data_IF_832101157966
#
_entry.id   IF_832101157966
#
_cell.length_a   1.000
_cell.length_b   1.000
_cell.length_c   1.000
_cell.angle_alpha   90.00
_cell.angle_beta   90.00
_cell.angle_gamma   90.00
#
_symmetry.space_group_name_H-M   'P 1'
#
loop_
_entity.id
_entity.type
_entity.pdbx_description
1 polymer ?
#
# COMPACT_ATOMS: atom_id res chain seq x y z
N UNK A 1 12.69 31.87 12.00
CA UNK A 1 12.32 31.37 11.01
C UNK A 1 10.99 30.91 11.34
N UNK A 2 10.07 31.60 10.69
CA UNK A 2 8.93 31.63 10.50
C UNK A 2 8.29 30.17 10.56
N UNK A 3 7.54 29.09 11.27
CA UNK A 3 7.25 27.90 10.85
C UNK A 3 5.66 28.32 10.30
N UNK A 4 5.28 28.38 9.49
CA UNK A 4 3.94 28.34 8.85
C UNK A 4 3.39 26.94 9.08
N UNK A 5 2.09 27.06 9.33
CA UNK A 5 1.16 26.09 9.45
C UNK A 5 0.99 25.34 8.51
N UNK A 6 1.27 24.32 8.28
CA UNK A 6 0.62 23.78 6.71
C UNK A 6 -0.50 24.40 6.06
N UNK A 7 -0.92 24.02 5.17
CA UNK A 7 -2.24 24.17 4.68
C UNK A 7 -3.25 22.95 4.75
N UNK A 8 -4.53 23.18 5.31
CA UNK A 8 -4.88 22.35 5.54
C UNK A 8 -5.37 21.29 4.50
N UNK A 9 -5.62 22.00 3.09
CA UNK A 9 -5.90 21.24 2.27
C UNK A 9 -5.21 21.45 0.96
N UNK A 10 -5.53 21.16 -0.18
CA UNK A 10 -3.96 21.40 -0.90
C UNK A 10 -4.75 21.15 -2.76
N UNK A 11 -4.85 22.47 -3.59
CA UNK A 11 -5.77 22.55 -4.58
C UNK A 11 -4.63 21.62 -5.73
N UNK A 12 -4.47 20.67 -6.32
CA UNK A 12 -3.49 19.82 -7.00
C UNK A 12 -4.57 19.14 -8.21
N UNK A 13 -3.70 19.73 -9.90
CA UNK A 13 -4.43 18.60 -11.27
C UNK A 13 -3.89 17.82 -10.56
N UNK A 14 -5.00 16.98 -11.41
CA UNK A 14 -4.18 15.14 -11.79
C UNK A 14 -3.55 15.34 -13.22
N UNK A 15 -2.09 14.94 -12.90
CA UNK A 15 -1.19 14.69 -13.59
C UNK A 15 -1.37 13.45 -14.76
N UNK A 16 -1.82 12.40 -13.86
CA UNK A 16 -1.56 10.94 -14.69
C UNK A 16 -2.55 10.18 -13.97
N UNK A 17 -2.90 8.93 -15.14
CA UNK A 17 -4.19 7.68 -14.66
C UNK A 17 -3.05 6.56 -15.59
N UNK A 18 -3.40 5.48 -15.08
CA UNK A 18 -2.86 4.26 -15.60
C UNK A 18 -3.41 2.94 -14.72
N UNK A 19 -4.08 1.72 -14.80
CA UNK A 19 -4.07 0.73 -14.81
C UNK A 19 -2.45 0.37 -14.50
N UNK A 20 -2.46 -0.51 -12.51
CA UNK A 20 -1.53 -1.00 -12.13
C UNK A 20 -1.58 -2.58 -12.25
N UNK A 21 -3.03 -2.83 -12.21
CA UNK A 21 -3.41 -4.36 -12.30
C UNK A 21 -4.76 -4.45 -12.23
N UNK A 22 -5.10 -5.19 -13.01
CA UNK A 22 -6.66 -6.06 -13.39
C UNK A 22 -7.25 -4.54 -12.69
N UNK A 23 -8.70 -4.29 -13.10
CA UNK A 23 -9.44 -3.13 -12.21
C UNK A 23 -8.89 -2.43 -11.01
N UNK A 24 -7.68 -2.32 -11.39
CA UNK A 24 -7.01 -1.38 -10.07
C UNK A 24 -5.92 -0.27 -10.70
N UNK A 25 -6.64 1.05 -10.74
CA UNK A 25 -6.32 2.63 -11.12
C UNK A 25 -5.55 3.12 -10.24
N UNK A 26 -4.35 3.65 -10.46
CA UNK A 26 -3.66 4.35 -10.48
C UNK A 26 -3.71 6.06 -10.64
N UNK A 27 -3.89 6.86 -9.91
CA UNK A 27 -3.69 8.46 -9.88
C UNK A 27 -2.62 9.29 -9.49
N UNK A 28 -2.03 9.92 -10.18
CA UNK A 28 -1.01 10.73 -10.10
C UNK A 28 -1.01 12.18 -10.31
N UNK A 29 -0.92 12.77 -9.34
CA UNK A 29 -1.30 14.07 -8.77
C UNK A 29 0.00 14.87 -8.55
N UNK A 30 -0.29 16.43 -8.92
CA UNK A 30 1.35 17.26 -8.54
C UNK A 30 1.60 17.08 -7.22
N UNK A 31 2.79 17.13 -6.90
CA UNK A 31 3.06 17.37 -5.65
C UNK A 31 3.27 18.56 -5.26
N UNK A 32 2.39 19.40 -4.00
CA UNK A 32 2.78 20.67 -3.62
C UNK A 32 3.48 20.84 -3.09
N UNK A 33 4.05 22.05 -3.06
CA UNK A 33 4.99 22.55 -2.28
C UNK A 33 5.23 23.03 -1.11
N UNK A 34 6.07 21.92 -0.32
CA UNK A 34 6.06 21.69 1.29
C UNK A 34 4.76 20.95 2.21
N UNK A 35 4.64 19.84 0.65
CA UNK A 35 3.40 18.49 1.47
C UNK A 35 4.69 17.42 1.53
N UNK A 36 5.09 17.92 2.86
CA UNK A 36 6.24 16.43 3.78
C UNK A 36 5.23 15.52 4.17
N UNK A 37 5.56 14.28 4.00
CA UNK A 37 4.97 12.64 4.33
C UNK A 37 6.28 12.16 4.61
N UNK A 38 5.30 10.86 5.88
CA UNK A 38 6.50 10.15 6.06
C UNK A 38 5.32 8.27 5.09
N UNK A 39 6.37 7.61 4.97
CA UNK A 39 5.93 7.27 3.90
C UNK A 39 5.31 5.77 4.87
N UNK A 40 3.99 5.60 4.36
CA UNK A 40 3.42 4.63 5.09
C UNK A 40 1.56 5.64 5.60
N UNK A 41 1.73 7.38 5.10
CA UNK A 41 0.59 7.64 5.39
C UNK A 41 -0.10 7.33 4.40
N UNK A 42 -1.37 8.34 4.56
CA UNK A 42 -2.70 8.30 3.74
C UNK A 42 -2.54 9.79 4.02
N UNK A 43 -4.09 9.97 3.04
CA UNK A 43 -4.47 11.68 2.85
C UNK A 43 -6.00 11.24 1.84
N UNK A 44 -6.80 12.52 2.09
CA UNK A 44 -7.97 12.71 1.78
C UNK A 44 -8.21 12.86 0.43
N UNK A 45 -8.81 12.72 -0.60
CA UNK A 45 -8.92 12.93 -2.01
C UNK A 45 -10.36 13.12 -2.60
N UNK A 46 -10.09 14.49 -2.37
CA UNK A 46 -11.86 15.12 -2.70
C UNK A 46 -12.22 15.40 -4.15
N UNK A 47 -13.18 14.63 -4.62
CA UNK A 47 -13.70 15.33 -6.46
C UNK A 47 -14.76 16.74 -5.82
N UNK A 48 -13.92 17.54 -6.87
CA UNK A 48 -14.48 19.01 -6.59
C UNK A 48 -16.01 19.60 -7.55
N UNK A 49 -15.75 18.33 -8.10
CA UNK A 49 -17.60 18.51 -9.09
C UNK A 49 -17.85 17.41 -9.61
N UNK A 50 -18.02 16.51 -8.52
CA UNK A 50 -18.32 14.84 -9.02
C UNK A 50 -20.44 15.09 -9.76
N UNK A 51 -20.20 13.85 -10.86
CA UNK A 51 -21.31 14.15 -11.46
C UNK A 51 -21.91 13.35 -10.50
N UNK A 52 -21.33 12.25 -9.88
CA UNK A 52 -22.90 11.86 -9.14
C UNK A 52 -22.06 11.20 -7.50
N UNK A 53 -22.97 11.30 -6.50
CA UNK A 53 -22.43 11.52 -5.48
C UNK A 53 -23.25 10.31 -4.31
N UNK A 54 -22.38 9.18 -3.44
CA UNK A 54 -23.24 8.23 -2.64
C UNK A 54 -23.08 8.77 -1.03
N UNK A 55 -23.64 7.82 -0.38
CA UNK A 55 -23.39 8.06 1.25
C UNK A 55 -22.15 8.32 1.95
N UNK A 56 -20.98 7.94 1.37
CA UNK A 56 -19.66 8.45 1.92
C UNK A 56 -19.19 9.62 1.27
N UNK A 57 -20.10 10.65 0.54
CA UNK A 57 -19.96 11.33 -0.42
C UNK A 57 -18.35 11.54 -1.26
N UNK A 58 -18.24 12.72 -1.77
CA UNK A 58 -16.90 13.26 -2.32
C UNK A 58 -15.59 13.31 -2.12
N UNK A 59 -15.70 12.46 -0.69
CA UNK A 59 -14.09 12.55 -0.09
C UNK A 59 -14.02 11.17 0.14
N UNK A 60 -12.54 10.40 -0.36
CA UNK A 60 -12.15 9.06 0.41
C UNK A 60 -10.73 9.19 0.46
N UNK A 61 -10.38 8.65 1.59
CA UNK A 61 -9.31 8.22 2.80
C UNK A 61 -8.22 7.11 1.69
N UNK A 62 -7.00 7.90 0.79
CA UNK A 62 -6.08 6.81 0.51
C UNK A 62 -4.67 7.11 1.32
N UNK A 63 -4.08 5.44 0.95
CA UNK A 63 -2.73 5.81 1.00
C UNK A 63 -2.12 5.89 0.17
N UNK A 64 -1.41 7.01 0.60
CA UNK A 64 0.09 7.54 0.02
C UNK A 64 0.68 6.59 -0.68
N UNK A 65 0.70 5.84 -2.26
CA UNK A 65 1.70 4.71 -2.51
C UNK A 65 2.80 5.36 -3.33
N UNK A 66 2.84 6.77 -3.70
CA UNK A 66 4.39 7.60 -3.86
C UNK A 66 5.25 7.44 -2.72
N UNK A 67 6.81 7.36 -2.71
CA UNK A 67 7.69 7.46 -1.66
C UNK A 67 7.55 8.62 -1.37
N UNK A 68 8.49 9.52 -0.20
CA UNK A 68 8.37 11.20 -0.02
C UNK A 68 9.35 12.06 -1.07
N UNK A 69 10.27 10.91 -1.81
CA UNK A 69 11.23 11.31 -2.58
C UNK A 69 10.93 11.43 -4.26
N UNK A 70 9.51 10.85 -4.59
CA UNK A 70 8.85 11.38 -5.71
C UNK A 70 8.28 12.46 -5.71
N UNK A 71 8.18 13.11 -6.78
CA UNK A 71 7.88 14.48 -7.28
C UNK A 71 6.27 14.41 -8.00
N UNK A 72 5.56 13.42 -6.76
CA UNK A 72 4.27 13.08 -7.48
C UNK A 72 3.55 12.22 -6.40
N UNK A 73 2.56 12.82 -6.08
CA UNK A 73 1.71 12.03 -5.10
C UNK A 73 0.46 11.40 -5.84
N UNK A 74 1.04 9.68 -5.76
CA UNK A 74 0.06 8.83 -5.90
C UNK A 74 -0.75 8.11 -5.24
N UNK A 75 -2.03 7.87 -5.42
CA UNK A 75 -3.06 6.99 -4.83
C UNK A 75 -3.09 5.47 -5.71
N UNK A 76 -3.96 4.36 -5.04
CA UNK A 76 -3.92 3.20 -6.51
C UNK A 76 -5.25 3.12 -5.57
N UNK A 77 -6.17 2.37 -6.24
CA UNK A 77 -7.39 1.82 -5.96
C UNK A 77 -8.63 1.20 -6.41
N UNK A 78 -9.06 -0.19 -6.06
CA UNK A 78 -9.55 -1.11 -6.81
C UNK A 78 -10.74 -0.78 -7.39
N UNK A 79 -11.40 -0.82 -8.69
CA UNK A 79 -12.81 -0.19 -9.09
C UNK A 79 -13.97 -0.79 -8.75
N UNK A 80 -14.56 -0.18 -8.03
CA UNK A 80 -15.16 -0.91 -7.13
C UNK A 80 -16.59 -0.15 -7.70
N UNK A 81 -18.03 -0.43 -7.37
CA UNK A 81 -19.12 0.29 -7.54
C UNK A 81 -19.78 1.44 -6.99
N UNK A 82 -18.91 2.12 -6.71
CA UNK A 82 -18.77 3.79 -5.32
C UNK A 82 -19.23 4.44 -6.55
N UNK A 83 -20.08 5.56 -6.40
CA UNK A 83 -19.92 6.41 -7.03
C UNK A 83 -18.25 7.44 -7.43
N UNK A 84 -18.25 7.50 -6.49
CA UNK A 84 -16.29 8.10 -6.44
C UNK A 84 -15.30 7.75 -7.63
N UNK A 85 -15.71 6.35 -7.17
CA UNK A 85 -14.65 5.38 -8.09
C UNK A 85 -15.12 4.99 -8.94
N UNK A 86 -16.63 5.38 -9.66
CA UNK A 86 -16.68 5.41 -11.01
C UNK A 86 -16.91 6.53 -11.98
N UNK A 87 -15.90 7.57 -11.51
CA UNK A 87 -15.88 8.50 -11.92
C UNK A 87 -14.19 8.74 -12.35
N UNK A 88 -13.38 8.15 -11.30
CA UNK A 88 -11.90 8.23 -11.72
C UNK A 88 -11.44 7.64 -13.03
N UNK A 89 -12.16 7.05 -13.77
CA UNK A 89 -11.57 6.27 -15.38
C UNK A 89 -11.74 7.75 -16.14
N UNK A 90 -12.64 8.45 -16.17
CA UNK A 90 -13.31 9.42 -17.02
C UNK A 90 -12.74 10.85 -16.21
N UNK A 91 -11.86 10.84 -15.21
CA UNK A 91 -11.48 11.95 -14.90
C UNK A 91 -10.48 12.95 -16.17
N UNK A 92 -10.10 13.72 -16.94
CA UNK A 92 -9.41 14.47 -17.45
C UNK A 92 -8.51 14.94 -16.64
N UNK A 93 -7.19 14.54 -17.60
CA UNK A 93 -5.65 15.40 -17.17
C UNK A 93 -5.98 17.02 -16.52
N UNK A 94 -5.13 17.46 -15.81
CA UNK A 94 -5.63 18.65 -15.36
C UNK A 94 -7.08 19.01 -14.46
N UNK A 95 -7.73 18.16 -14.58
CA UNK A 95 -9.10 18.15 -13.35
C UNK A 95 -7.99 18.37 -11.94
N UNK A 96 -8.77 19.45 -11.21
CA UNK A 96 -7.87 19.97 -10.02
C UNK A 96 -8.87 18.82 -9.12
N UNK A 97 -8.12 18.92 -7.72
CA UNK A 97 -8.82 17.52 -6.78
C UNK A 97 -8.72 18.32 -5.54
N UNK A 98 -9.08 18.06 -4.46
CA UNK A 98 -8.34 18.94 -3.06
C UNK A 98 -7.88 17.66 -2.74
N UNK A 99 -6.53 17.75 -1.81
CA UNK A 99 -5.86 16.76 -0.98
C UNK A 99 -6.18 17.28 0.56
N UNK A 100 -5.97 16.32 1.42
CA UNK A 100 -6.19 16.84 2.79
C UNK A 100 -4.64 16.29 2.90
N UNK A 101 -4.26 17.40 4.11
CA UNK A 101 -2.89 17.24 5.04
C UNK A 101 -2.70 15.74 5.20
N UNK A 102 -1.45 14.99 5.21
CA UNK A 102 -1.34 13.70 5.55
C UNK A 102 -1.29 13.19 7.16
N UNK A 103 -2.36 12.28 6.90
CA UNK A 103 -2.63 11.69 8.39
C UNK A 103 -1.99 9.89 8.52
N UNK A 104 -2.46 9.56 9.66
CA UNK A 104 -2.23 7.71 9.73
C UNK A 104 -1.12 7.55 10.09
N UNK A 105 -0.81 6.38 11.21
CA UNK A 105 0.27 6.01 11.93
C UNK A 105 1.08 5.04 11.39
N UNK A 106 1.09 3.77 10.04
CA UNK A 106 1.76 3.02 9.79
C UNK A 106 2.70 4.15 9.38
N UNK A 107 3.91 3.25 9.67
CA UNK A 107 5.21 3.51 9.34
C UNK A 107 6.18 2.49 9.85
N UNK A 108 7.56 2.67 9.51
CA UNK A 108 8.53 1.87 9.58
C UNK A 108 8.75 1.66 10.77
N UNK A 109 9.57 1.15 11.78
CA UNK A 109 10.04 0.89 13.03
C UNK A 109 11.39 1.55 13.20
N UNK A 110 11.98 2.21 13.80
CA UNK A 110 13.01 3.00 13.83
C UNK A 110 13.84 1.76 14.11
N UNK A 111 14.02 0.51 14.96
CA UNK A 111 15.03 -0.34 15.43
C UNK A 111 15.64 -1.06 13.67
N UNK A 112 17.03 -0.44 12.47
CA UNK A 112 17.40 -1.68 11.86
C UNK A 112 17.69 -2.94 12.11
N UNK A 113 18.21 -3.05 13.32
CA UNK A 113 18.04 -4.41 13.79
C UNK A 113 17.13 -5.76 13.99
N UNK A 114 15.98 -5.12 14.15
CA UNK A 114 14.76 -6.24 13.88
C UNK A 114 14.36 -6.06 12.27
N UNK A 115 13.85 -7.42 11.62
CA UNK A 115 13.14 -7.06 10.82
C UNK A 115 11.67 -6.66 10.40
N UNK A 116 11.67 -6.22 9.50
CA UNK A 116 10.14 -5.71 8.97
C UNK A 116 9.11 -7.19 8.16
N UNK A 117 8.68 -7.45 8.83
CA UNK A 117 7.71 -8.47 7.80
C UNK A 117 6.36 -7.99 6.90
N UNK A 118 6.07 -7.57 6.62
CA UNK A 118 4.61 -7.23 5.65
C UNK A 118 3.45 -8.40 5.31
N UNK A 119 2.75 -8.46 6.12
CA UNK A 119 1.63 -9.73 5.38
C UNK A 119 1.07 -9.13 5.20
N UNK A 120 0.88 -8.68 3.77
CA UNK A 120 -0.33 -7.76 2.44
C UNK A 120 -0.88 -8.44 1.93
N UNK A 121 -2.46 -8.02 1.95
CA UNK A 121 -3.32 -8.45 0.56
C UNK A 121 -4.55 -7.56 -0.30
N UNK A 122 -4.06 -7.81 -1.11
CA UNK A 122 -5.06 -7.12 -2.18
C UNK A 122 -4.37 -5.33 -2.38
N UNK A 123 -4.75 -4.39 -2.07
CA UNK A 123 -4.53 -3.15 -2.18
C UNK A 123 -4.02 -2.20 -1.02
N UNK A 124 -4.13 -3.16 0.02
CA UNK A 124 -2.87 -2.71 1.31
C UNK A 124 -1.22 -2.84 0.87
N UNK A 125 -1.17 -2.90 -0.46
CA UNK A 125 0.40 -2.86 -1.26
C UNK A 125 0.58 -1.34 -1.55
N UNK A 126 -0.46 -0.45 -1.58
CA UNK A 126 -0.01 0.81 -1.78
C UNK A 126 0.58 1.81 -0.28
N UNK A 127 0.32 1.61 0.92
CA UNK A 127 1.22 2.32 1.81
C UNK A 127 2.74 1.27 2.05
N UNK A 128 2.37 0.22 1.11
CA UNK A 128 3.84 -0.19 1.55
C UNK A 128 4.45 -0.77 0.35
N UNK A 129 4.37 -0.01 -0.87
CA UNK A 129 4.89 0.54 -2.35
C UNK A 129 5.48 1.93 -1.14
N UNK A 130 5.14 2.28 -0.79
CA UNK A 130 5.74 4.31 -0.65
C UNK A 130 7.28 3.78 0.64
N UNK A 131 6.63 2.78 1.74
CA UNK A 131 7.68 2.20 2.83
C UNK A 131 8.91 1.55 1.73
N UNK A 132 8.65 0.82 0.93
CA UNK A 132 9.85 -0.56 0.21
C UNK A 132 10.72 0.89 -0.37
N UNK A 133 9.82 1.61 -1.19
CA UNK A 133 10.66 2.38 -2.03
C UNK A 133 11.24 3.67 -1.14
N UNK A 134 10.84 4.03 -0.36
CA UNK A 134 11.49 4.97 0.59
C UNK A 134 12.53 4.03 1.00
N UNK A 135 12.55 3.32 1.71
CA UNK A 135 13.48 2.09 2.22
C UNK A 135 14.58 2.15 1.17
N UNK A 136 14.17 1.56 0.09
CA UNK A 136 15.40 1.13 -0.83
C UNK A 136 15.97 2.83 -1.64
N UNK A 137 15.94 3.53 -1.69
CA UNK A 137 16.36 5.26 -1.82
C UNK A 137 17.33 5.36 -1.22
N UNK A 138 16.68 5.42 0.71
CA UNK A 138 17.56 5.91 1.57
C UNK A 138 18.42 4.99 1.89
N UNK A 139 18.45 3.42 1.18
CA UNK A 139 19.64 2.34 1.83
C UNK A 139 19.12 2.27 3.46
N UNK A 140 18.04 2.27 3.97
CA UNK A 140 17.99 1.64 5.29
C UNK A 140 18.61 0.38 5.00
N UNK A 141 18.86 0.04 6.62
CA UNK A 141 19.87 -1.15 6.76
C UNK A 141 18.68 -2.41 7.43
N UNK A 142 17.14 -2.06 7.36
CA UNK A 142 16.61 -3.41 7.32
C UNK A 142 16.55 -4.28 6.85
N UNK A 143 16.46 -5.55 7.19
CA UNK A 143 15.91 -6.42 6.53
C UNK A 143 14.30 -6.15 6.20
N UNK A 144 13.86 -6.61 4.87
CA UNK A 144 12.49 -6.74 4.98
C UNK A 144 11.49 -7.70 4.09
N UNK A 145 10.59 -7.83 4.71
CA UNK A 145 10.16 -9.35 3.88
C UNK A 145 8.36 -8.91 3.75
N UNK A 146 8.18 -8.98 2.21
CA UNK A 146 6.95 -8.82 1.88
C UNK A 146 6.36 -9.75 0.99
N UNK A 147 5.25 -10.40 2.07
CA UNK A 147 4.51 -11.29 1.92
C UNK A 147 3.19 -10.96 1.76
N UNK A 148 3.07 -10.95 -0.18
CA UNK A 148 2.05 -10.24 -1.15
C UNK A 148 0.95 -11.45 -1.02
N UNK A 149 -0.02 -11.36 -1.09
CA UNK A 149 -1.15 -12.11 -1.11
C UNK A 149 -2.45 -12.02 -2.03
N UNK A 150 -2.61 -12.33 -3.42
CA UNK A 150 -3.48 -11.55 -4.60
C UNK A 150 -4.04 -12.99 -4.53
N UNK A 151 -5.34 -13.27 -5.13
CA UNK A 151 -5.90 -14.08 -6.19
C UNK A 151 -5.47 -14.68 -7.22
N UNK A 152 -4.87 -13.59 -7.80
CA UNK A 152 -4.18 -14.18 -9.25
C UNK A 152 -3.25 -12.91 -9.57
N UNK A 153 -1.96 -13.28 -10.76
CA UNK A 153 -0.63 -12.41 -10.78
C UNK A 153 -1.19 -10.87 -11.56
N UNK A 154 -2.69 -11.26 -12.05
CA UNK A 154 -2.87 -9.84 -12.71
C UNK A 154 -3.89 -9.20 -11.53
N UNK A 155 -4.04 -9.75 -10.52
CA UNK A 155 -4.89 -8.57 -9.99
C UNK A 155 -4.01 -8.21 -9.11
N UNK A 156 -2.58 -8.33 -9.16
CA UNK A 156 -1.70 -7.59 -7.81
C UNK A 156 -0.78 -6.69 -8.46
N UNK A 157 -1.66 -5.22 -7.68
CA UNK A 157 -0.91 -3.87 -8.13
C UNK A 157 0.60 -3.99 -7.49
N UNK A 158 1.49 -3.12 -8.84
CA UNK A 158 3.14 -3.26 -8.39
C UNK A 158 3.81 -4.82 -8.04
N UNK A 159 2.94 -5.43 -8.66
CA UNK A 159 3.90 -7.15 -8.48
C UNK A 159 4.89 -7.06 -9.08
N UNK A 160 5.16 -6.41 -10.46
CA UNK A 160 6.38 -6.20 -11.28
C UNK A 160 7.94 -5.17 -10.38
N UNK A 161 6.88 -3.96 -10.45
CA UNK A 161 7.59 -3.09 -10.22
C UNK A 161 8.53 -3.26 -8.26
N UNK A 162 7.95 -4.11 -7.72
CA UNK A 162 8.05 -4.40 -6.40
C UNK A 162 9.57 -5.84 -6.07
N UNK A 163 8.90 -6.49 -7.53
CA UNK A 163 9.99 -7.98 -7.85
C UNK A 163 11.04 -7.34 -8.53
N UNK A 164 11.38 -6.48 -9.56
CA UNK A 164 12.31 -5.88 -9.92
C UNK A 164 13.08 -5.13 -9.15
N UNK A 165 12.39 -4.65 -7.80
CA UNK A 165 13.00 -3.44 -6.58
C UNK A 165 14.08 -4.51 -5.78
N UNK A 166 13.26 -5.89 -5.19
CA UNK A 166 13.59 -6.71 -4.87
C UNK A 166 15.19 -7.65 -5.46
N UNK A 167 15.24 -7.26 -6.62
CA UNK A 167 16.46 -7.95 -7.20
C UNK A 167 17.32 -6.79 -7.50
N UNK A 168 17.82 -5.16 -6.96
CA UNK A 168 18.10 -4.41 -6.71
C UNK A 168 18.40 -3.77 -5.57
N UNK A 169 17.78 -4.32 -4.34
CA UNK A 169 17.69 -4.09 -3.49
C UNK A 169 17.93 -5.35 -2.47
N UNK A 170 19.13 -6.03 -2.05
CA UNK A 170 19.22 -7.30 -1.17
C UNK A 170 18.40 -7.61 0.46
N UNK A 171 18.21 -6.37 0.78
CA UNK A 171 18.09 -6.36 1.90
C UNK A 171 15.98 -6.39 1.93
N UNK A 172 15.66 -6.86 0.80
CA UNK A 172 14.08 -7.00 0.16
C UNK A 172 13.87 -8.19 -0.11
N UNK A 173 13.17 -8.53 0.75
CA UNK A 173 12.58 -10.26 0.11
C UNK A 173 10.88 -10.23 -0.27
N UNK A 174 10.63 -10.48 -1.71
CA UNK A 174 9.43 -10.28 -2.43
C UNK A 174 8.83 -12.06 -2.30
N UNK A 175 7.90 -12.22 -1.49
CA UNK A 175 7.43 -13.62 -1.45
C UNK A 175 5.69 -13.30 -1.46
N UNK A 176 5.64 -13.42 -3.22
CA UNK A 176 4.11 -12.89 -3.78
C UNK A 176 3.50 -14.52 -3.56
N UNK A 177 2.23 -14.46 -3.55
CA UNK A 177 1.53 -15.77 -3.27
C UNK A 177 0.11 -15.67 -3.92
N UNK A 178 -0.36 -16.65 -4.19
CA UNK A 178 -1.59 -16.93 -5.55
C UNK A 178 -2.60 -17.29 -4.98
N UNK A 179 -3.89 -17.00 -4.44
CA UNK A 179 -4.65 -18.08 -3.65
C UNK A 179 -6.01 -18.61 -4.92
N UNK A 180 -5.84 -18.19 -6.44
CA UNK A 180 -6.96 -18.22 -7.24
C UNK A 180 -6.12 -18.43 -8.45
N UNK A 181 -4.90 -19.40 -8.68
CA UNK A 181 -4.33 -19.48 -10.02
C UNK A 181 -5.62 -20.18 -11.02
N UNK A 182 -6.65 -21.00 -10.73
CA UNK A 182 -7.21 -21.68 -11.39
C UNK A 182 -7.82 -20.42 -12.81
N UNK A 183 -7.82 -19.24 -12.18
CA UNK A 183 -8.79 -18.17 -13.20
C UNK A 183 -7.90 -17.36 -13.80
N UNK A 184 -6.35 -17.69 -13.72
CA UNK A 184 -5.54 -16.88 -14.27
C UNK A 184 -5.01 -17.18 -15.59
N UNK A 185 -4.59 -16.48 -16.39
CA UNK A 185 -4.21 -16.22 -17.94
C UNK A 185 -3.01 -15.60 -17.96
N UNK A 186 -2.16 -15.54 -16.93
CA UNK A 186 -0.43 -15.37 -16.47
C UNK A 186 0.00 -16.24 -15.87
N UNK A 187 1.11 -17.14 -16.48
CA UNK A 187 1.97 -18.11 -15.47
C UNK A 187 2.07 -17.88 -14.50
N UNK A 188 2.44 -18.60 -13.04
CA UNK A 188 3.01 -18.31 -12.00
C UNK A 188 3.63 -19.54 -11.47
N UNK A 189 4.92 -18.67 -10.87
CA UNK A 189 5.91 -20.10 -10.34
C UNK A 189 6.31 -19.10 -9.52
N UNK A 190 5.73 -18.25 -8.35
CA UNK A 190 6.14 -18.42 -6.86
C UNK A 190 4.96 -19.00 -6.21
N UNK A 191 4.58 -18.78 -4.73
CA UNK A 191 4.15 -19.18 -4.02
C UNK A 191 2.27 -19.73 -4.49
N UNK A 192 2.13 -20.29 -3.61
CA UNK A 192 0.27 -20.63 -4.24
C UNK A 192 -0.48 -21.41 -3.37
N UNK A 193 -0.20 -20.26 -1.93
CA UNK A 193 -1.14 -20.68 -1.06
C UNK A 193 -1.38 -19.18 -0.53
N UNK A 194 -2.05 -19.82 1.14
CA UNK A 194 -2.97 -18.66 2.14
C UNK A 194 -0.96 -18.08 3.12
N UNK A 195 -1.11 -17.35 3.11
CA UNK A 195 -0.34 -16.91 4.53
C UNK A 195 -0.10 -17.52 5.71
N UNK A 196 0.14 -18.41 5.96
CA UNK A 196 -0.03 -19.31 7.06
C UNK A 196 1.59 -19.27 7.95
N UNK A 197 1.26 -20.25 8.58
CA UNK A 197 2.49 -20.64 9.60
C UNK A 197 3.94 -21.35 8.88
N UNK A 198 3.10 -22.46 7.75
CA UNK A 198 4.23 -22.82 7.29
C UNK A 198 4.74 -21.58 6.13
N UNK A 199 4.68 -21.37 5.60
CA UNK A 199 5.15 -20.16 4.73
C UNK A 199 5.72 -19.24 5.27
N UNK A 200 5.46 -18.89 6.53
CA UNK A 200 6.06 -17.97 7.29
C UNK A 200 7.48 -18.65 7.39
N UNK A 201 7.56 -19.58 8.07
CA UNK A 201 8.58 -20.15 8.66
C UNK A 201 9.61 -21.13 7.48
N UNK A 202 9.13 -21.14 6.26
CA UNK A 202 9.59 -20.80 5.07
C UNK A 202 10.72 -20.18 4.79
N UNK A 203 10.59 -19.06 4.58
CA UNK A 203 11.09 -17.47 4.38
C UNK A 203 11.46 -17.14 5.46
N UNK A 204 11.18 -17.08 7.39
CA UNK A 204 11.84 -16.26 8.15
C UNK A 204 12.71 -17.34 9.01
N UNK A 205 12.58 -18.38 8.67
CA UNK A 205 13.94 -19.29 9.78
C UNK A 205 15.28 -18.49 9.57
N UNK A 206 15.11 -18.50 11.04
CA UNK A 206 16.55 -17.66 11.51
C UNK A 206 16.55 -15.51 11.32
N UNK A 207 15.06 -15.68 11.10
CA UNK A 207 14.79 -14.04 11.88
C UNK A 207 14.26 -13.65 12.89
N UNK A 208 15.04 -13.42 14.21
CA UNK A 208 14.79 -13.52 15.07
C UNK A 208 13.60 -12.08 15.07
N UNK A 209 12.75 -12.20 16.07
CA UNK A 209 12.06 -10.91 16.68
C UNK A 209 11.29 -10.08 15.62
N UNK A 210 10.86 -10.71 14.52
CA UNK A 210 10.74 -9.47 13.22
C UNK A 210 9.42 -8.43 14.18
N UNK A 211 9.14 -7.39 13.32
CA UNK A 211 7.73 -6.50 13.55
C UNK A 211 6.73 -6.77 12.09
N UNK A 212 5.95 -6.91 12.55
CA UNK A 212 4.74 -7.26 11.82
C UNK A 212 4.35 -6.24 11.32
N UNK A 213 3.80 -6.39 9.60
CA UNK A 213 2.88 -5.23 9.30
C UNK A 213 1.62 -5.86 8.67
N UNK A 214 0.42 -6.23 9.49
CA UNK A 214 -0.46 -6.72 8.73
C UNK A 214 -1.73 -6.38 7.88
N UNK A 215 -1.81 -6.11 6.75
CA UNK A 215 -2.51 -4.63 6.33
C UNK A 215 -3.44 -5.34 4.92
N UNK A 216 -4.45 -5.15 4.86
CA UNK A 216 -5.45 -6.11 3.87
C UNK A 216 -6.75 -5.80 3.79
N UNK A 217 -7.35 -6.90 3.82
CA UNK A 217 -9.00 -6.95 3.63
C UNK A 217 -9.24 -7.32 4.79
N UNK A 218 -10.72 -6.95 5.61
CA UNK A 218 -10.68 -7.81 7.56
C UNK A 218 -10.30 -8.79 7.76
N UNK A 219 -10.88 -9.81 7.13
CA UNK A 219 -10.71 -11.30 7.09
C UNK A 219 -9.42 -11.96 7.14
N UNK A 220 -8.64 -11.03 6.30
CA UNK A 220 -6.75 -11.27 6.24
C UNK A 220 -6.51 -10.93 7.22
N UNK A 221 -6.60 -9.34 7.89
CA UNK A 221 -6.26 -9.19 9.16
C UNK A 221 -6.68 -9.71 10.46
N UNK A 222 -7.96 -9.90 10.47
CA UNK A 222 -8.33 -10.82 11.63
C UNK A 222 -7.48 -12.04 11.48
N UNK A 223 -7.59 -12.83 10.89
CA UNK A 223 -7.03 -14.23 10.41
C UNK A 223 -5.65 -14.72 10.77
N UNK A 224 -4.59 -13.81 10.10
CA UNK A 224 -3.12 -13.65 10.10
C UNK A 224 -3.00 -12.94 11.70
N UNK A 225 -3.35 -11.86 12.20
CA UNK A 225 -3.04 -11.61 13.66
C UNK A 225 -3.43 -12.56 14.73
N UNK A 226 -4.44 -13.25 14.45
CA UNK A 226 -4.79 -14.31 15.08
C UNK A 226 -3.64 -15.35 15.20
N UNK A 227 -3.48 -16.15 14.03
CA UNK A 227 -2.63 -16.41 13.78
C UNK A 227 -1.35 -16.60 14.46
N UNK A 228 -0.73 -14.95 14.44
CA UNK A 228 0.78 -14.45 14.76
C UNK A 228 0.80 -14.92 16.15
N UNK A 229 -0.36 -14.59 16.92
CA UNK A 229 -0.77 -14.06 18.50
C UNK A 229 -0.39 -15.83 19.32
N UNK A 230 -1.44 -16.52 18.03
CA UNK A 230 -1.48 -18.24 18.66
C UNK A 230 0.36 -18.79 18.31
N UNK A 231 1.24 -18.26 17.63
CA UNK A 231 2.53 -18.94 17.20
C UNK A 231 3.27 -17.76 18.35
N UNK A 232 2.73 -17.57 18.90
CA UNK A 232 3.65 -16.57 20.05
C UNK A 232 4.40 -15.23 20.01
N UNK A 233 3.75 -14.47 19.16
CA UNK A 233 4.27 -13.25 18.40
C UNK A 233 3.11 -12.51 19.43
N UNK A 234 3.85 -11.67 20.18
CA UNK A 234 3.66 -10.21 20.52
C UNK A 234 2.96 -9.15 20.05
N UNK A 235 1.87 -8.98 20.91
CA UNK A 235 1.06 -7.67 20.31
C UNK A 235 1.53 -6.25 19.69
N UNK A 236 2.34 -6.15 21.08
CA UNK A 236 3.46 -4.82 20.35
C UNK A 236 4.05 -5.22 19.09
N UNK A 237 4.48 -6.28 18.62
CA UNK A 237 5.23 -6.64 17.63
C UNK A 237 4.34 -6.50 16.22
N UNK A 238 2.84 -6.43 16.23
CA UNK A 238 1.56 -6.42 15.50
C UNK A 238 1.28 -5.02 15.37
N UNK A 239 1.60 -4.73 13.82
CA UNK A 239 1.07 -3.23 13.24
C UNK A 239 0.23 -3.67 12.83
N UNK A 240 -0.93 -3.43 12.64
CA UNK A 240 -2.83 -4.02 11.98
C UNK A 240 -3.62 -2.86 11.07
N UNK A 241 -3.49 -2.94 10.13
CA UNK A 241 -4.35 -1.86 9.60
C UNK A 241 -5.41 -2.92 8.36
N UNK A 242 -7.07 -2.60 9.26
CA UNK A 242 -7.84 -2.90 8.00
C UNK A 242 -8.14 -1.98 7.25
N UNK A 243 -8.03 -2.81 5.59
CA UNK A 243 -9.25 -1.79 4.52
C UNK A 243 -10.39 -2.19 4.67
N UNK A 244 -11.26 -1.96 5.43
CA UNK A 244 -12.78 -2.23 5.13
C UNK A 244 -13.40 -0.93 4.59
N UNK A 245 -13.99 -1.60 3.36
CA UNK A 245 -14.80 -0.43 2.88
C UNK A 245 -14.44 0.25 1.49
N UNK A 246 -13.00 0.56 0.87
CA UNK A 246 -12.47 0.73 0.41
C UNK A 246 -13.29 0.10 -1.17
#
# INVERSE_FOLDING_TARGET
MSTATPPSDYLVPLKNRFLVAERTLALQFEKPAGFDFVAGQAMDVTLLQPTETDAEGDTRYFSIASAPHEDFLMVATRLRDTAFKRQLPGLALGTTVKLGAPGGSLRLHNNPQRAAVFLVGGIGITAIRSILLRAAHDRLAHRLFLFYSNRRPEDAAFLDELTALSQTHPQLAVIATMTGLAKSTRPWHGEAERIGPALLNKHLSGVPSPVYYVIGPPGMVHGTRAMLNQTGVDDDDIRAEDFGGY
#
